data_IF_635728971463
#
_entry.id   IF_635728971463
#
_cell.length_a   1.000
_cell.length_b   1.000
_cell.length_c   1.000
_cell.angle_alpha   90.00
_cell.angle_beta   90.00
_cell.angle_gamma   90.00
#
_symmetry.space_group_name_H-M   'P 1'
#
loop_
_entity.id
_entity.type
_entity.pdbx_description
1 polymer ?
#
# COMPACT_ATOMS: atom_id res chain seq x y z
N UNK A 1 13.84 -8.84 6.66
CA UNK A 1 13.27 -9.20 7.97
C UNK A 1 13.92 -10.36 9.11
N UNK A 2 13.40 -9.92 9.89
CA UNK A 2 12.64 -10.88 11.08
C UNK A 2 12.05 -11.17 11.50
N UNK A 3 12.31 -13.04 11.38
CA UNK A 3 10.98 -13.43 11.56
C UNK A 3 11.24 -14.51 12.96
N UNK A 4 10.35 -14.77 14.02
CA UNK A 4 10.36 -15.74 14.57
C UNK A 4 9.39 -16.91 15.02
N UNK A 5 9.59 -18.44 15.53
CA UNK A 5 8.85 -18.69 15.50
C UNK A 5 8.10 -19.45 17.33
N UNK A 6 9.01 -18.64 17.88
CA UNK A 6 8.94 -18.92 19.63
C UNK A 6 9.94 -19.64 20.48
N UNK A 7 11.26 -20.07 19.38
CA UNK A 7 12.72 -21.02 19.79
C UNK A 7 13.72 -20.24 19.04
N UNK A 8 13.48 -20.08 17.81
CA UNK A 8 14.58 -19.74 16.82
C UNK A 8 14.08 -18.54 15.93
N UNK A 9 15.40 -17.54 15.83
CA UNK A 9 15.57 -16.19 15.36
C UNK A 9 15.88 -16.73 13.47
N UNK A 10 15.09 -16.75 12.83
CA UNK A 10 15.40 -16.63 11.31
C UNK A 10 16.00 -14.87 10.69
N UNK A 11 16.87 -15.05 10.83
CA UNK A 11 17.90 -14.25 10.05
C UNK A 11 18.16 -14.53 8.61
N UNK A 12 17.25 -13.31 7.58
CA UNK A 12 17.41 -13.34 6.31
C UNK A 12 18.33 -12.56 5.62
N UNK A 13 19.76 -14.17 5.66
CA UNK A 13 20.96 -13.65 4.75
C UNK A 13 21.44 -14.03 3.80
N UNK A 14 21.37 -13.26 2.43
CA UNK A 14 20.95 -12.41 2.21
C UNK A 14 19.30 -12.43 1.39
N UNK A 15 18.34 -11.66 2.27
CA UNK A 15 17.39 -11.41 2.28
C UNK A 15 16.12 -13.06 2.29
N UNK A 16 14.98 -12.58 1.68
CA UNK A 16 13.92 -13.36 1.44
C UNK A 16 13.66 -15.03 1.48
N UNK A 17 14.94 -15.03 0.61
CA UNK A 17 15.01 -16.52 -0.32
C UNK A 17 16.39 -17.80 1.04
N UNK A 18 17.03 -16.93 2.22
CA UNK A 18 17.31 -17.33 3.15
C UNK A 18 15.70 -17.85 4.48
N UNK A 19 15.06 -17.17 4.50
CA UNK A 19 13.57 -16.99 5.18
C UNK A 19 13.52 -18.65 4.94
N UNK A 20 12.93 -18.45 3.31
CA UNK A 20 12.07 -19.61 3.07
C UNK A 20 13.10 -20.69 2.95
N UNK A 21 14.56 -20.76 2.68
CA UNK A 21 15.03 -22.10 2.81
C UNK A 21 15.06 -22.66 4.19
N UNK A 22 15.27 -21.72 5.98
CA UNK A 22 15.36 -22.04 6.56
C UNK A 22 14.02 -22.95 7.27
N UNK A 23 12.55 -22.21 6.56
CA UNK A 23 11.49 -22.95 6.65
C UNK A 23 11.40 -24.66 5.95
N UNK A 24 11.81 -24.90 5.29
CA UNK A 24 12.01 -25.60 4.26
C UNK A 24 12.95 -26.98 5.25
N UNK A 25 13.53 -26.50 6.17
CA UNK A 25 14.78 -27.35 7.09
C UNK A 25 13.95 -27.40 8.70
N UNK A 26 13.23 -26.66 8.78
CA UNK A 26 12.90 -26.24 10.44
C UNK A 26 11.29 -26.59 10.63
N UNK A 27 10.41 -26.84 9.39
CA UNK A 27 8.95 -27.11 9.14
C UNK A 27 8.25 -26.21 9.93
N UNK A 28 8.19 -24.87 10.94
CA UNK A 28 7.80 -24.02 11.66
C UNK A 28 6.10 -24.40 11.44
N UNK A 29 5.46 -24.37 12.49
CA UNK A 29 3.87 -24.32 12.56
C UNK A 29 3.56 -22.36 12.49
N UNK A 30 3.80 -21.71 13.24
CA UNK A 30 3.86 -20.68 13.02
C UNK A 30 5.14 -19.66 13.11
N UNK A 31 5.03 -18.55 12.18
CA UNK A 31 5.68 -17.42 11.96
C UNK A 31 5.55 -16.10 12.65
N UNK A 32 5.95 -15.43 13.37
CA UNK A 32 5.74 -14.00 14.00
C UNK A 32 6.95 -12.88 13.16
N UNK A 33 6.65 -12.22 12.11
CA UNK A 33 7.18 -10.78 11.76
C UNK A 33 7.01 -9.50 11.73
N UNK A 34 7.94 -8.76 11.56
CA UNK A 34 6.95 -7.54 11.52
C UNK A 34 6.75 -6.87 10.34
N UNK A 35 5.40 -6.04 10.46
CA UNK A 35 4.34 -5.91 9.30
C UNK A 35 4.76 -4.51 8.36
N UNK A 36 6.44 -4.82 7.64
CA UNK A 36 6.79 -3.86 7.09
C UNK A 36 7.27 -4.97 5.83
N UNK A 37 7.34 -6.42 6.05
CA UNK A 37 7.42 -7.18 4.66
C UNK A 37 6.85 -6.90 3.80
N UNK A 38 6.74 -6.96 2.22
CA UNK A 38 6.54 -6.74 0.95
C UNK A 38 4.87 -8.12 1.29
N UNK A 39 4.10 -7.89 0.40
CA UNK A 39 2.71 -8.78 0.57
C UNK A 39 2.77 -9.97 0.06
N UNK A 40 3.65 -9.87 -0.90
CA UNK A 40 3.78 -11.29 -1.94
C UNK A 40 4.56 -11.90 -0.62
N UNK A 41 5.69 -11.93 -0.68
CA UNK A 41 6.31 -12.48 1.13
C UNK A 41 5.02 -12.80 1.65
N UNK A 42 4.33 -12.07 2.67
CA UNK A 42 3.09 -12.37 3.77
C UNK A 42 2.14 -13.32 2.90
N UNK A 43 1.82 -13.24 1.70
CA UNK A 43 0.79 -14.51 1.40
C UNK A 43 1.95 -15.75 0.84
N UNK A 44 3.12 -15.83 0.49
CA UNK A 44 3.71 -17.34 0.12
C UNK A 44 3.93 -17.40 1.61
N UNK A 45 4.51 -17.00 2.71
CA UNK A 45 4.49 -17.14 4.29
C UNK A 45 3.52 -17.67 4.46
N UNK A 46 2.17 -17.24 4.76
CA UNK A 46 0.72 -18.22 5.23
C UNK A 46 0.49 -18.84 4.28
N UNK A 47 0.83 -19.43 3.19
CA UNK A 47 0.83 -20.53 2.67
C UNK A 47 1.43 -22.19 2.93
N UNK A 48 1.96 -21.94 3.99
CA UNK A 48 3.32 -22.65 4.54
C UNK A 48 2.76 -22.70 6.00
N UNK A 49 2.82 -21.86 6.75
CA UNK A 49 2.74 -21.91 8.41
C UNK A 49 1.84 -20.81 8.53
N UNK A 50 1.25 -21.00 10.18
CA UNK A 50 0.23 -19.60 10.74
C UNK A 50 1.32 -18.10 10.90
N UNK A 51 0.69 -17.45 9.92
CA UNK A 51 1.89 -16.11 9.87
C UNK A 51 1.07 -15.25 10.84
N UNK A 52 1.85 -14.45 11.64
CA UNK A 52 1.48 -13.42 12.83
C UNK A 52 2.12 -12.38 12.34
N UNK A 53 1.48 -11.39 12.55
CA UNK A 53 2.24 -9.88 11.72
C UNK A 53 2.05 -8.91 13.82
N UNK A 54 2.74 -8.25 13.52
CA UNK A 54 3.47 -7.04 14.74
C UNK A 54 3.64 -5.76 13.95
N UNK A 55 3.40 -4.97 14.26
CA UNK A 55 3.99 -3.28 13.52
C UNK A 55 5.28 -2.97 14.59
N UNK A 56 6.12 -2.62 13.41
CA UNK A 56 7.20 -2.06 14.15
C UNK A 56 6.86 -1.09 15.28
N UNK A 57 5.86 -0.41 15.18
CA UNK A 57 5.92 1.06 15.67
C UNK A 57 5.93 0.20 17.37
N UNK A 58 5.27 -1.00 17.36
CA UNK A 58 4.84 -1.66 19.03
C UNK A 58 6.03 -2.55 19.34
N UNK A 59 7.11 -2.95 18.22
CA UNK A 59 8.73 -3.29 18.44
C UNK A 59 8.99 -2.26 19.25
N UNK A 60 8.92 -1.27 18.11
CA UNK A 60 10.30 0.40 18.71
C UNK A 60 9.03 0.44 19.88
N UNK A 61 8.75 0.62 20.52
CA UNK A 61 7.80 1.24 22.18
C UNK A 61 7.89 0.17 22.65
N UNK A 62 8.13 -1.31 22.65
CA UNK A 62 8.29 -1.97 23.72
C UNK A 62 9.88 -2.39 23.89
N UNK A 63 10.57 -1.72 23.09
CA UNK A 63 12.25 -1.90 22.51
C UNK A 63 12.50 -0.28 23.50
N UNK A 64 11.95 0.80 23.60
CA UNK A 64 11.92 1.41 24.44
C UNK A 64 11.66 1.51 25.56
N UNK A 65 10.62 1.16 25.80
CA UNK A 65 10.31 0.98 27.68
C UNK A 65 10.79 -0.33 28.21
N UNK A 66 12.28 -1.08 27.32
CA UNK A 66 13.27 -2.06 28.14
C UNK A 66 13.96 -1.18 28.06
N UNK A 67 14.31 -0.09 27.25
CA UNK A 67 15.83 0.69 27.36
C UNK A 67 17.41 -0.32 26.41
N UNK A 68 16.48 -1.12 25.74
CA UNK A 68 17.59 -1.93 24.50
C UNK A 68 17.71 -1.48 23.44
N UNK A 69 18.83 -1.73 22.52
CA UNK A 69 18.97 -0.95 21.36
C UNK A 69 18.08 -1.98 19.90
N UNK A 70 18.49 -0.88 19.10
CA UNK A 70 17.92 -1.86 18.15
C UNK A 70 18.95 -2.89 17.17
N UNK A 71 18.77 -4.11 17.15
CA UNK A 71 19.29 -4.90 16.63
C UNK A 71 18.24 -5.90 16.03
N UNK A 72 18.66 -7.30 15.30
CA UNK A 72 17.91 -8.16 14.96
C UNK A 72 17.70 -9.14 16.21
N UNK A 73 18.42 -9.22 17.33
CA UNK A 73 18.31 -10.53 18.36
C UNK A 73 16.84 -9.70 19.22
N UNK A 74 17.04 -8.46 19.49
CA UNK A 74 16.37 -7.52 20.54
C UNK A 74 15.23 -7.45 19.87
N UNK A 75 14.87 -7.25 18.14
CA UNK A 75 13.93 -6.97 17.85
C UNK A 75 12.92 -7.77 17.61
N UNK A 76 13.65 -9.34 17.36
CA UNK A 76 13.15 -10.80 16.99
C UNK A 76 12.51 -10.77 18.71
N UNK A 77 13.33 -10.36 20.07
CA UNK A 77 12.64 -10.71 20.92
C UNK A 77 11.64 -9.90 21.39
N UNK A 78 11.73 -8.70 21.21
CA UNK A 78 10.32 -7.49 21.30
C UNK A 78 8.98 -8.70 20.33
N UNK A 79 9.16 -8.90 18.95
CA UNK A 79 8.56 -9.38 18.23
C UNK A 79 7.54 -10.90 19.08
N UNK A 80 8.33 -11.38 19.81
CA UNK A 80 7.50 -12.70 20.41
C UNK A 80 6.80 -12.18 21.53
N UNK A 81 7.80 -11.34 22.51
CA UNK A 81 6.57 -11.09 23.46
C UNK A 81 5.12 -10.15 23.31
N UNK A 82 5.56 -9.60 21.88
CA UNK A 82 3.99 -8.90 21.84
C UNK A 82 3.54 -10.13 21.16
N UNK A 83 3.41 -10.96 20.08
CA UNK A 83 2.92 -12.29 20.43
C UNK A 83 2.22 -12.37 21.60
N UNK A 84 3.39 -13.18 22.36
CA UNK A 84 2.55 -14.17 23.58
C UNK A 84 1.73 -13.05 24.25
N UNK A 85 1.73 -11.82 24.18
CA UNK A 85 1.22 -10.67 24.72
C UNK A 85 -0.64 -11.13 24.40
N UNK A 86 -0.43 -11.40 23.32
CA UNK A 86 -2.24 -11.43 22.27
C UNK A 86 -1.89 -10.11 21.71
N UNK A 87 -0.56 -9.34 21.13
CA UNK A 87 -0.81 -8.44 20.67
C UNK A 87 -0.72 -8.36 18.95
N UNK A 88 0.02 -9.59 18.60
CA UNK A 88 0.05 -10.32 17.31
C UNK A 88 -1.21 -10.55 16.64
N UNK A 89 -1.34 -10.15 15.08
CA UNK A 89 -2.45 -9.83 14.64
C UNK A 89 -2.24 -11.38 14.16
N UNK A 90 -2.76 -12.38 13.59
CA UNK A 90 -2.89 -12.93 12.60
C UNK A 90 -3.37 -12.66 11.15
N UNK A 91 -2.41 -13.25 10.02
CA UNK A 91 -2.21 -12.30 9.00
C UNK A 91 -3.45 -13.45 8.45
N UNK A 92 -4.49 -12.74 7.63
CA UNK A 92 -5.58 -13.46 6.91
C UNK A 92 -5.21 -13.10 5.71
N UNK A 93 -4.64 -14.25 4.69
CA UNK A 93 -4.37 -14.28 3.28
C UNK A 93 -5.22 -13.67 2.42
N UNK A 94 -5.10 -12.12 1.52
CA UNK A 94 -6.50 -11.78 0.86
C UNK A 94 -6.92 -12.56 -0.43
N UNK A 95 -7.98 -12.51 -1.33
CA UNK A 95 -7.89 -12.92 -2.57
C UNK A 95 -6.70 -13.08 -3.56
N UNK A 96 -6.53 -14.13 -4.13
CA UNK A 96 -4.98 -14.18 -5.46
C UNK A 96 -5.34 -13.06 -6.08
N UNK A 97 -6.74 -12.55 -6.49
CA UNK A 97 -6.60 -11.55 -7.69
C UNK A 97 -6.37 -10.18 -7.32
N UNK A 98 -6.60 -10.21 -5.66
CA UNK A 98 -5.89 -8.87 -5.24
C UNK A 98 -4.59 -9.12 -4.62
N UNK A 99 -3.93 -9.85 -4.61
CA UNK A 99 -2.58 -9.94 -4.44
C UNK A 99 -1.91 -9.96 -5.77
N UNK A 100 -2.47 -10.39 -6.48
CA UNK A 100 -2.30 -10.55 -7.95
C UNK A 100 -1.75 -8.94 -8.62
N UNK A 101 -2.66 -8.28 -8.34
CA UNK A 101 -2.89 -6.41 -8.53
C UNK A 101 -2.44 -5.70 -7.93
N UNK A 102 -1.94 -6.12 -6.56
CA UNK A 102 -0.95 -5.43 -5.59
C UNK A 102 0.47 -5.70 -6.00
N UNK A 103 0.95 -6.86 -6.49
CA UNK A 103 2.69 -6.99 -6.97
C UNK A 103 2.29 -6.69 -8.27
N UNK A 104 1.54 -6.32 -9.08
CA UNK A 104 1.74 -5.34 -10.59
C UNK A 104 2.15 -3.91 -10.12
N UNK A 105 0.94 -3.20 -8.93
CA UNK A 105 1.36 -2.20 -8.60
C UNK A 105 1.91 -1.68 -7.94
N UNK A 106 2.69 -2.24 -7.25
CA UNK A 106 4.33 -2.24 -6.15
C UNK A 106 5.38 -2.27 -7.48
N UNK A 107 5.31 -3.12 -8.30
CA UNK A 107 6.39 -3.24 -9.51
C UNK A 107 6.17 -2.03 -10.31
N UNK A 108 5.10 -1.43 -10.95
CA UNK A 108 4.78 -0.27 -11.50
C UNK A 108 5.20 0.97 -10.93
N UNK A 109 4.91 0.93 -9.75
CA UNK A 109 5.61 2.11 -8.22
C UNK A 109 7.29 2.06 -8.13
N UNK A 110 7.58 0.67 -8.43
CA UNK A 110 8.91 0.74 -8.26
C UNK A 110 9.80 0.99 -9.37
N UNK A 111 9.36 0.53 -10.58
CA UNK A 111 9.70 0.29 -11.76
C UNK A 111 9.88 2.61 -12.53
N UNK A 112 8.77 2.79 -12.10
CA UNK A 112 8.48 4.46 -12.11
C UNK A 112 9.54 5.05 -11.17
N UNK A 113 9.99 4.96 -10.09
CA UNK A 113 10.73 5.30 -9.60
C UNK A 113 12.27 5.22 -9.68
N UNK A 114 12.76 3.64 -9.96
CA UNK A 114 13.67 3.62 -10.81
C UNK A 114 14.39 4.14 -12.06
N UNK A 115 13.03 4.00 -13.04
CA UNK A 115 13.47 4.88 -14.33
C UNK A 115 13.87 6.71 -14.28
N UNK A 116 13.08 7.45 -13.09
CA UNK A 116 13.27 9.13 -12.63
C UNK A 116 14.60 8.75 -11.97
N UNK A 117 14.97 7.73 -11.25
CA UNK A 117 16.76 7.95 -11.20
C UNK A 117 17.53 7.49 -12.19
N UNK A 118 16.87 6.82 -13.03
CA UNK A 118 17.90 6.41 -14.20
C UNK A 118 17.76 7.70 -15.59
N UNK A 119 17.05 8.51 -15.31
CA UNK A 119 16.91 9.42 -16.11
C UNK A 119 17.17 10.89 -15.57
N UNK A 120 17.69 10.98 -14.65
CA UNK A 120 18.26 11.84 -13.74
C UNK A 120 19.85 11.37 -13.93
N UNK A 121 20.54 9.90 -13.67
CA UNK A 121 22.02 9.87 -13.96
C UNK A 121 22.10 10.14 -15.36
N UNK A 122 21.44 9.99 -16.31
CA UNK A 122 21.43 9.74 -17.80
C UNK A 122 21.75 11.31 -17.83
N UNK A 123 20.49 12.35 -17.59
CA UNK A 123 20.90 14.00 -17.52
C UNK A 123 21.63 14.61 -17.12
N UNK A 124 22.95 13.89 -16.25
CA UNK A 124 23.88 14.10 -15.56
C UNK A 124 25.09 13.43 -15.99
N UNK A 125 25.01 12.83 -17.37
CA UNK A 125 26.00 12.93 -18.24
C UNK A 125 26.82 11.34 -17.71
N UNK A 126 26.32 10.14 -16.57
CA UNK A 126 26.31 8.87 -17.09
C UNK A 126 25.50 7.83 -17.95
N UNK A 127 26.38 7.71 -19.69
CA UNK A 127 25.75 7.57 -20.38
C UNK A 127 25.76 5.91 -20.12
N UNK A 128 26.43 5.37 -18.96
CA UNK A 128 26.42 3.71 -18.77
C UNK A 128 24.82 3.22 -18.38
N UNK A 129 24.20 3.99 -17.68
CA UNK A 129 22.78 3.65 -17.27
C UNK A 129 21.90 3.22 -18.74
N UNK A 130 22.27 3.89 -20.03
CA UNK A 130 20.97 3.68 -20.57
C UNK A 130 20.56 2.55 -20.87
N UNK A 131 21.29 1.51 -21.25
CA UNK A 131 20.90 0.08 -21.01
C UNK A 131 19.59 -0.36 -20.02
N UNK A 132 20.24 0.02 -18.82
CA UNK A 132 19.37 -0.37 -17.88
C UNK A 132 18.01 0.37 -17.68
N UNK A 133 18.09 1.70 -18.23
CA UNK A 133 16.60 2.67 -18.39
C UNK A 133 15.94 2.22 -19.51
N UNK A 134 16.06 1.65 -20.61
CA UNK A 134 15.73 0.85 -21.82
C UNK A 134 15.03 -0.50 -21.64
N UNK A 135 15.89 -1.27 -20.82
CA UNK A 135 15.14 -2.35 -19.91
C UNK A 135 13.92 -2.06 -19.21
N UNK A 136 14.17 -0.68 -18.03
CA UNK A 136 13.27 -0.33 -16.61
C UNK A 136 11.74 0.09 -17.97
N UNK A 137 12.22 0.76 -19.32
CA UNK A 137 11.01 1.66 -19.83
C UNK A 137 10.10 0.50 -20.51
N UNK A 138 10.74 -0.75 -21.34
CA UNK A 138 10.09 -1.73 -21.82
C UNK A 138 8.95 -2.48 -20.55
N UNK A 139 9.90 -2.89 -19.33
CA UNK A 139 8.97 -3.61 -18.51
C UNK A 139 7.95 -2.56 -17.59
N UNK A 140 8.03 -1.71 -17.46
CA UNK A 140 7.60 -0.12 -17.57
C UNK A 140 6.44 -0.13 -18.12
N UNK A 141 6.27 -0.56 -19.48
CA UNK A 141 5.34 -0.14 -20.57
C UNK A 141 4.12 -1.33 -20.62
N UNK A 142 4.98 -2.99 -20.34
CA UNK A 142 3.87 -4.13 -19.98
C UNK A 142 3.25 -4.18 -18.65
N UNK A 143 3.91 -3.77 -17.50
CA UNK A 143 2.85 -3.22 -16.54
C UNK A 143 1.96 -2.62 -16.64
N UNK A 144 2.40 -1.01 -17.30
CA UNK A 144 1.35 -0.22 -17.12
C UNK A 144 -0.11 -0.84 -18.32
N UNK A 145 0.55 -1.27 -19.35
CA UNK A 145 -0.71 -1.79 -20.50
C UNK A 145 -1.17 -2.57 -19.29
N UNK A 146 -0.89 -3.98 -18.62
CA UNK A 146 -1.31 -4.45 -18.07
C UNK A 146 -2.58 -4.50 -17.02
N UNK A 147 -2.09 -2.99 -16.47
CA UNK A 147 -3.12 -2.70 -15.14
C UNK A 147 -3.72 -1.62 -15.98
N UNK A 148 -3.63 -1.23 -16.97
CA UNK A 148 -4.70 -0.23 -18.02
C UNK A 148 -5.71 -1.35 -18.50
N UNK A 149 -5.53 -2.36 -19.14
CA UNK A 149 -6.68 -3.32 -19.61
C UNK A 149 -7.36 -3.73 -18.41
N UNK A 150 -7.20 -4.22 -17.72
CA UNK A 150 -8.32 -4.69 -16.12
C UNK A 150 -9.08 -3.37 -15.63
N UNK A 151 -8.42 -2.26 -15.47
CA UNK A 151 -8.97 -1.38 -14.76
C UNK A 151 -9.20 0.33 -15.32
N UNK A 152 -8.84 0.12 -16.72
CA UNK A 152 -9.14 1.32 -17.42
C UNK A 152 -7.78 2.85 -17.20
N UNK A 153 -7.40 2.46 -16.28
CA UNK A 153 -6.67 3.28 -15.54
C UNK A 153 -5.41 2.92 -14.70
N UNK A 154 -4.05 3.71 -14.79
CA UNK A 154 -3.26 2.89 -13.44
C UNK A 154 -3.73 3.93 -12.57
N UNK A 155 -4.48 4.88 -12.53
CA UNK A 155 -5.18 5.29 -10.61
C UNK A 155 -5.96 4.50 -10.04
N UNK A 156 -7.16 4.25 -11.20
CA UNK A 156 -8.23 3.14 -10.66
C UNK A 156 -7.48 1.65 -10.19
N UNK A 157 -6.10 1.28 -11.34
CA UNK A 157 -5.69 0.09 -10.42
C UNK A 157 -5.09 -0.02 -9.06
N UNK A 158 -4.24 1.35 -8.95
CA UNK A 158 -3.88 1.87 -7.60
C UNK A 158 -5.32 1.98 -7.14
N UNK A 159 -6.17 2.40 -7.14
CA UNK A 159 -7.67 2.80 -5.91
C UNK A 159 -7.93 1.48 -5.74
N UNK A 160 -7.90 0.45 -6.65
CA UNK A 160 -8.70 -0.99 -6.72
C UNK A 160 -7.71 -1.77 -6.21
N UNK A 161 -6.48 -1.61 -5.68
CA UNK A 161 -5.69 -2.20 -4.61
C UNK A 161 -5.31 -1.92 -3.40
N UNK A 162 -6.80 -1.12 -3.21
CA UNK A 162 -7.48 -0.69 -1.84
C UNK A 162 -8.54 -1.23 -1.18
N UNK A 163 -8.52 -1.41 -0.20
CA UNK A 163 -9.95 -1.70 0.18
C UNK A 163 -10.88 -0.71 0.89
N UNK A 164 -12.11 0.03 0.51
CA UNK A 164 -11.74 1.91 1.06
C UNK A 164 -12.70 1.28 2.04
N UNK A 165 -13.16 0.51 2.55
CA UNK A 165 -14.73 0.36 3.38
C UNK A 165 -14.28 0.86 5.17
N UNK A 166 -13.69 0.30 5.78
CA UNK A 166 -13.73 0.26 7.18
C UNK A 166 -12.54 1.32 8.51
N UNK A 167 -11.14 1.70 7.48
CA UNK A 167 -10.45 1.73 8.05
C UNK A 167 -9.54 2.99 8.10
N UNK A 168 -9.06 4.21 8.41
CA UNK A 168 -8.35 5.19 8.08
C UNK A 168 -7.34 4.45 7.21
N UNK A 169 -6.60 5.31 5.87
CA UNK A 169 -5.75 5.17 5.32
C UNK A 169 -4.61 4.14 5.83
N UNK A 170 -4.02 4.89 6.77
CA UNK A 170 -2.88 4.39 7.69
C UNK A 170 -3.43 2.55 8.34
N UNK A 171 -4.19 2.61 8.99
CA UNK A 171 -4.60 1.66 9.32
C UNK A 171 -5.17 0.35 8.14
N UNK A 172 -5.10 0.62 7.14
CA UNK A 172 -5.18 -0.24 5.60
C UNK A 172 -3.72 -0.19 5.19
N UNK A 173 -3.11 0.48 5.35
CA UNK A 173 -1.33 0.48 4.90
C UNK A 173 -0.83 -0.53 5.73
N UNK A 174 -1.34 -0.43 7.09
CA UNK A 174 -1.23 -1.69 8.47
C UNK A 174 -1.47 -3.06 8.01
N UNK A 175 -2.68 -3.18 7.51
CA UNK A 175 -3.22 -4.41 6.95
C UNK A 175 -2.30 -5.25 6.02
N UNK A 176 -1.95 -4.32 5.08
CA UNK A 176 -1.49 -5.02 3.83
C UNK A 176 0.06 -4.88 3.85
N UNK A 177 0.98 -4.69 4.94
CA UNK A 177 2.57 -4.81 4.67
C UNK A 177 2.99 -3.68 4.77
N UNK A 178 2.01 -2.18 3.94
CA UNK A 178 2.90 -0.81 3.66
C UNK A 178 2.94 0.36 4.20
N UNK A 179 2.34 0.03 5.66
CA UNK A 179 2.78 1.14 6.49
C UNK A 179 4.22 2.02 7.10
N UNK A 180 4.08 2.84 6.57
CA UNK A 180 6.01 3.11 6.65
C UNK A 180 6.08 3.86 5.47
N UNK A 181 6.08 3.05 3.99
CA UNK A 181 5.93 3.34 2.67
C UNK A 181 5.23 4.68 1.76
N UNK A 182 5.95 5.66 2.68
CA UNK A 182 6.05 7.24 2.13
C UNK A 182 5.68 7.21 0.94
N UNK A 183 6.14 6.65 -0.26
CA UNK A 183 6.09 6.78 -1.48
C UNK A 183 4.70 6.37 -2.07
N UNK A 184 4.37 5.04 -1.50
CA UNK A 184 3.16 4.33 -1.78
C UNK A 184 1.94 5.35 -1.19
N UNK A 185 1.82 5.54 0.06
CA UNK A 185 0.77 6.96 0.34
C UNK A 185 1.15 7.96 -0.25
N UNK A 186 1.81 8.48 -0.97
CA UNK A 186 1.91 9.43 -1.82
C UNK A 186 1.32 9.16 -3.20
N UNK A 187 1.33 8.07 -4.38
CA UNK A 187 1.16 7.51 -4.98
C UNK A 187 0.10 7.82 -4.98
N UNK A 188 -0.77 6.84 -3.90
CA UNK A 188 -2.35 6.64 -3.77
C UNK A 188 -3.39 8.08 -3.65
N UNK A 189 -2.56 9.36 -3.11
CA UNK A 189 -3.33 10.66 -2.81
C UNK A 189 -2.75 11.14 -4.21
N UNK A 190 -1.84 10.98 -4.86
CA UNK A 190 -1.80 11.65 -6.21
C UNK A 190 -3.07 10.90 -7.30
N UNK A 191 -3.08 9.37 -7.05
CA UNK A 191 -4.17 8.43 -8.00
C UNK A 191 -5.15 9.35 -8.04
N UNK A 192 -5.57 9.50 -6.38
CA UNK A 192 -6.95 9.95 -5.88
C UNK A 192 -7.08 11.13 -6.48
N UNK A 193 -6.30 12.35 -6.43
CA UNK A 193 -5.77 14.23 -6.19
C UNK A 193 -5.83 14.07 -8.32
N UNK A 194 -5.04 13.41 -8.89
CA UNK A 194 -5.19 13.31 -10.30
C UNK A 194 -7.32 13.06 -10.70
N UNK A 195 -7.66 12.07 -10.44
CA UNK A 195 -8.89 11.71 -10.52
C UNK A 195 -9.78 12.15 -10.39
N UNK A 196 -9.85 12.82 -8.93
CA UNK A 196 -10.65 13.81 -8.81
C UNK A 196 -10.55 15.26 -9.39
N UNK A 197 -9.39 15.49 -10.14
CA UNK A 197 -9.21 16.71 -10.76
C UNK A 197 -9.61 16.19 -12.22
N UNK A 198 -9.48 15.58 -12.70
CA UNK A 198 -9.76 14.90 -14.21
C UNK A 198 -11.60 15.23 -14.02
N UNK A 199 -12.24 15.26 -12.80
CA UNK A 199 -13.62 14.78 -13.21
C UNK A 199 -14.22 16.50 -12.89
N UNK A 200 -13.58 17.00 -11.98
CA UNK A 200 -13.69 18.28 -12.47
C UNK A 200 -13.46 19.13 -13.29
N UNK A 201 -12.72 19.16 -13.65
CA UNK A 201 -11.92 19.55 -14.60
C UNK A 201 -13.40 19.17 -16.01
N UNK A 202 -13.13 18.35 -16.41
CA UNK A 202 -14.59 17.51 -17.09
C UNK A 202 -15.97 18.08 -16.62
N UNK A 203 -16.19 18.52 -15.71
CA UNK A 203 -17.41 19.12 -15.13
C UNK A 203 -18.60 17.50 -15.37
N UNK A 204 -18.06 16.53 -15.24
CA UNK A 204 -18.53 15.55 -15.04
C UNK A 204 -19.81 15.05 -14.02
N UNK A 205 -20.45 14.90 -14.24
CA UNK A 205 -21.81 14.63 -13.20
C UNK A 205 -21.63 12.91 -12.86
N UNK A 206 -21.90 12.64 -11.57
CA UNK A 206 -22.14 13.43 -10.01
C UNK A 206 -21.16 13.88 -9.90
N UNK A 207 -19.84 14.09 -10.34
CA UNK A 207 -18.65 14.27 -9.21
C UNK A 207 -18.82 15.81 -9.20
N UNK A 208 -18.95 16.98 -10.38
CA UNK A 208 -18.80 18.27 -10.36
C UNK A 208 -20.01 18.54 -9.24
N UNK A 209 -21.33 18.10 -9.53
CA UNK A 209 -22.51 18.39 -8.54
C UNK A 209 -21.84 18.53 -7.25
N UNK A 210 -21.07 17.19 -6.50
CA UNK A 210 -21.50 16.92 -5.19
C UNK A 210 -20.32 18.03 -4.36
N UNK A 211 -18.96 18.47 -5.79
CA UNK A 211 -17.62 19.12 -5.50
C UNK A 211 -18.36 20.52 -5.35
N UNK A 212 -19.15 20.97 -5.88
CA UNK A 212 -19.92 22.46 -5.85
C UNK A 212 -20.71 22.44 -4.57
N UNK A 213 -21.42 21.46 -4.08
CA UNK A 213 -22.42 21.64 -3.75
C UNK A 213 -22.28 21.19 -2.14
N UNK A 214 -20.43 20.83 -1.89
CA UNK A 214 -19.86 20.91 -0.79
C UNK A 214 -19.03 21.48 -0.47
N UNK A 215 -18.43 22.62 -1.51
CA UNK A 215 -18.03 23.66 -1.55
C UNK A 215 -18.83 24.54 -0.61
N UNK A 216 -20.21 24.83 -1.57
CA UNK A 216 -21.42 25.52 -0.74
C UNK A 216 -21.36 25.54 0.68
N UNK A 217 -21.64 24.40 1.32
CA UNK A 217 -22.20 23.91 2.37
C UNK A 217 -20.91 24.31 3.57
N UNK A 218 -19.71 24.33 3.02
CA UNK A 218 -18.18 24.74 3.61
C UNK A 218 -18.51 26.34 3.80
N UNK A 219 -18.28 27.03 2.65
CA UNK A 219 -18.45 28.45 2.71
C UNK A 219 -19.15 29.04 3.81
N UNK A 220 -20.49 28.02 3.83
CA UNK A 220 -21.85 28.83 4.29
C UNK A 220 -21.12 28.23 6.41
N UNK A 221 -20.48 27.45 6.05
CA UNK A 221 -19.62 26.91 7.98
C UNK A 221 -18.67 28.33 8.22
N UNK A 222 -18.31 28.97 7.47
CA UNK A 222 -17.51 30.16 7.61
C UNK A 222 -15.97 29.64 7.32
N UNK A 223 -15.81 28.74 6.36
CA UNK A 223 -14.24 28.48 6.09
C UNK A 223 -13.66 28.99 4.65
N UNK A 224 -12.78 29.49 5.40
CA UNK A 224 -12.02 30.35 3.63
C UNK A 224 -12.63 29.05 2.17
N UNK A 225 -11.80 30.06 1.52
CA UNK A 225 -11.75 29.56 -0.20
C UNK A 225 -11.27 28.68 -0.35
N UNK A 226 -9.93 28.64 -0.11
CA UNK A 226 -8.73 27.79 -0.32
C UNK A 226 -9.51 26.47 0.77
N UNK A 227 -9.84 26.16 2.02
CA UNK A 227 -9.55 25.43 2.56
C UNK A 227 -10.92 24.63 2.53
N UNK A 228 -11.95 24.89 1.79
CA UNK A 228 -13.48 24.97 1.28
C UNK A 228 -12.88 24.15 -0.01
N UNK A 229 -12.03 24.76 -0.84
CA UNK A 229 -11.83 23.82 -1.73
C UNK A 229 -10.70 22.89 -1.94
N UNK A 230 -9.62 22.57 -0.57
CA UNK A 230 -9.66 21.59 -0.28
C UNK A 230 -9.84 20.32 0.42
N UNK A 231 -11.08 20.89 1.24
CA UNK A 231 -11.79 19.95 1.79
C UNK A 231 -13.03 18.71 0.27
N UNK A 232 -13.40 20.14 -0.26
CA UNK A 232 -14.12 19.12 -1.26
C UNK A 232 -13.48 18.42 -1.78
N UNK A 233 -12.41 18.80 -2.39
CA UNK A 233 -11.47 18.04 -3.06
C UNK A 233 -11.32 16.33 -2.56
N UNK A 234 -10.72 16.66 -1.27
CA UNK A 234 -10.46 15.73 -0.49
C UNK A 234 -11.66 14.51 -0.26
N UNK A 235 -13.07 15.36 -0.21
CA UNK A 235 -14.22 14.43 0.30
C UNK A 235 -14.80 13.37 -1.20
N UNK A 236 -14.22 14.42 -2.28
CA UNK A 236 -14.48 13.79 -3.76
C UNK A 236 -13.68 12.53 -4.04
N UNK A 237 -12.02 12.41 -4.05
CA UNK A 237 -11.31 11.87 -3.88
C UNK A 237 -11.98 10.50 -3.16
N UNK A 238 -12.66 10.62 -2.04
CA UNK A 238 -13.16 9.74 -1.17
C UNK A 238 -13.90 8.72 -1.61
N UNK A 239 -15.11 9.50 -2.31
CA UNK A 239 -15.67 8.66 -2.89
C UNK A 239 -15.61 8.29 -4.19
N UNK A 240 -14.97 8.80 -4.90
CA UNK A 240 -14.18 8.03 -6.03
C UNK A 240 -13.47 7.00 -6.08
N UNK A 241 -12.92 6.86 -4.44
CA UNK A 241 -11.96 5.70 -4.01
C UNK A 241 -13.48 4.58 -3.71
N UNK A 242 -13.85 4.40 -3.02
CA UNK A 242 -14.85 4.23 -3.06
C UNK A 242 -16.18 3.15 -3.81
N UNK A 243 -16.21 4.30 -5.12
CA UNK A 243 -16.61 3.48 -6.23
C UNK A 243 -15.56 2.89 -7.05
N UNK A 244 -14.64 3.41 -7.32
CA UNK A 244 -13.59 2.63 -7.99
C UNK A 244 -13.44 1.45 -7.54
N UNK A 245 -13.26 1.06 -6.18
CA UNK A 245 -13.54 -0.03 -5.45
C UNK A 245 -14.44 -0.99 -5.64
N UNK A 246 -15.63 -0.50 -5.70
CA UNK A 246 -17.05 -1.29 -5.73
C UNK A 246 -17.19 -1.75 -7.22
N UNK A 247 -16.60 -1.09 -7.90
CA UNK A 247 -16.70 -1.01 -9.88
C UNK A 247 -15.49 -2.88 -9.90
N UNK A 248 -14.55 -2.30 -9.19
CA UNK A 248 -13.42 -3.52 -9.22
C UNK A 248 -13.53 -4.57 -8.73
N UNK A 249 -14.79 -4.84 -7.37
CA UNK A 249 -15.16 -6.13 -6.89
C UNK A 249 -16.70 -5.99 -7.57
N UNK A 250 -16.84 -5.45 -8.78
CA UNK A 250 -18.34 -6.28 -9.23
C UNK A 250 -19.54 -6.38 -8.26
N UNK A 251 -19.64 -5.18 -7.60
CA UNK A 251 -20.16 -4.60 -6.28
C UNK A 251 -21.20 -3.58 -7.03
N UNK A 252 -22.59 -3.62 -7.01
CA UNK A 252 -23.28 -2.42 -6.97
C UNK A 252 -23.00 -1.06 -6.76
N UNK A 253 -23.00 -0.10 -7.68
CA UNK A 253 -22.72 1.56 -7.33
C UNK A 253 -23.97 1.81 -7.40
N UNK A 254 -24.44 2.70 -6.36
CA UNK A 254 -25.40 3.59 -6.52
C UNK A 254 -24.59 5.01 -6.32
N UNK A 255 -24.49 5.16 -7.33
CA UNK A 255 -23.85 6.91 -7.35
C UNK A 255 -24.83 7.92 -7.21
N UNK A 256 -26.19 8.11 -7.36
CA UNK A 256 -27.07 8.70 -5.89
C UNK A 256 -26.70 9.06 -4.67
N UNK A 257 -26.91 7.56 -4.44
CA UNK A 257 -26.94 7.46 -2.87
C UNK A 257 -25.07 7.83 -2.52
N UNK A 258 -24.12 7.78 -3.38
CA UNK A 258 -23.09 7.60 -2.95
C UNK A 258 -21.98 9.30 -2.75
N UNK A 259 -23.11 9.87 -4.22
CA UNK A 259 -22.26 11.59 -4.46
C UNK A 259 -23.76 12.40 -3.64
N UNK A 260 -24.22 12.58 -2.85
CA UNK A 260 -25.44 12.99 -1.64
C UNK A 260 -24.42 13.89 -1.10
N UNK A 261 -24.79 15.25 -0.96
CA UNK A 261 -23.42 16.20 -0.64
C UNK A 261 -24.16 16.59 0.62
#
# INVERSE_FOLDING_TARGET
VVAFDGERLYRAEPGMQGLLRLMEEVEPTTIIIEDNAPLSVKASLSEKVELYVVTGRDVAKERRKRGVKKNDENDAEMIYRLYVAGRARRFNRPPQELIQLKIEVEEYLRLSRLKRSLERHFENGQQEVEPLLKEVNERLKHVKKSLEERYGSISKAIVASFTPQELPLRRWLALCGLRGNKGYNRALKRALANLARSKILGREEPYYGFFKAYMEAKKKQGVNGAATFKLAWMKLAQKIAAQVWREAKGLPVDLEELYKA
#
